data_IF_218304994948
#
_entry.id   IF_218304994948
#
_cell.length_a   1.000
_cell.length_b   1.000
_cell.length_c   1.000
_cell.angle_alpha   90.00
_cell.angle_beta   90.00
_cell.angle_gamma   90.00
#
_symmetry.space_group_name_H-M   'P 1'
#
loop_
_entity.id
_entity.type
_entity.pdbx_description
1 polymer ?
#
# COMPACT_ATOMS: atom_id res chain seq x y z
N UNK A 1 1.68 10.79 1.20
CA UNK A 1 2.13 9.33 0.68
C UNK A 1 2.46 9.02 -0.69
N UNK A 2 3.71 9.17 -1.41
CA UNK A 2 3.56 9.32 -2.27
C UNK A 2 3.62 7.56 -2.70
N UNK A 3 3.05 6.61 -3.93
CA UNK A 3 3.09 5.20 -4.04
C UNK A 3 2.77 5.29 -5.90
N UNK A 4 3.88 4.32 -6.46
CA UNK A 4 3.85 3.69 -7.52
C UNK A 4 2.88 2.62 -7.53
N UNK A 5 1.70 2.36 -8.55
CA UNK A 5 1.22 1.22 -8.49
C UNK A 5 -0.40 0.84 -7.25
N UNK A 6 -0.56 2.55 -7.18
CA UNK A 6 -1.85 2.83 -6.55
C UNK A 6 -2.56 3.90 -6.65
N UNK A 7 -4.01 4.04 -7.15
CA UNK A 7 -4.54 5.27 -7.45
C UNK A 7 -5.40 5.61 -6.72
N UNK A 8 -5.39 6.62 -5.81
CA UNK A 8 -6.40 7.10 -4.87
C UNK A 8 -6.86 8.50 -4.93
N UNK A 9 -8.26 8.01 -4.83
CA UNK A 9 -8.95 9.27 -4.71
C UNK A 9 -9.36 9.53 -3.33
N UNK A 10 -9.12 10.71 -3.18
CA UNK A 10 -9.44 11.72 -2.07
C UNK A 10 -10.91 12.52 -2.07
N UNK A 11 -11.68 12.51 -1.22
CA UNK A 11 -12.61 13.33 -1.21
C UNK A 11 -12.31 14.58 0.08
N UNK A 12 -11.79 15.56 0.26
CA UNK A 12 -10.89 16.45 1.16
C UNK A 12 -12.57 17.01 1.84
N UNK A 13 -13.69 17.32 1.56
CA UNK A 13 -14.53 17.81 2.13
C UNK A 13 -15.58 16.80 2.73
N UNK A 14 -14.52 15.71 2.88
CA UNK A 14 -15.59 14.65 4.19
C UNK A 14 -14.48 14.14 5.35
N UNK A 15 -15.21 14.13 6.47
CA UNK A 15 -14.92 13.95 7.58
C UNK A 15 -13.27 13.26 7.76
N UNK A 16 -12.61 13.35 8.46
CA UNK A 16 -11.47 12.58 8.99
C UNK A 16 -11.97 10.99 8.93
N UNK A 17 -11.13 10.42 8.56
CA UNK A 17 -11.19 8.90 8.26
C UNK A 17 -12.31 8.60 7.03
N UNK A 18 -12.98 9.08 6.44
CA UNK A 18 -14.12 8.63 5.37
C UNK A 18 -13.81 9.60 4.27
N UNK A 19 -12.56 10.00 4.17
CA UNK A 19 -11.64 10.63 2.39
C UNK A 19 -11.57 9.87 1.50
N UNK A 20 -11.35 8.42 1.87
CA UNK A 20 -11.06 7.59 0.53
C UNK A 20 -12.57 7.45 0.01
N UNK A 21 -12.79 7.78 -1.58
CA UNK A 21 -14.04 7.58 -2.34
C UNK A 21 -13.48 5.94 -3.19
N UNK A 22 -12.63 5.89 -3.75
CA UNK A 22 -11.84 4.90 -4.41
C UNK A 22 -10.33 4.82 -4.01
N UNK A 23 -10.21 3.37 -4.29
CA UNK A 23 -8.50 2.93 -4.19
C UNK A 23 -8.60 1.95 -5.27
N UNK A 24 -7.60 2.45 -6.11
CA UNK A 24 -7.33 1.13 -7.39
C UNK A 24 -5.71 0.68 -6.99
N UNK A 25 -5.66 -0.81 -7.24
CA UNK A 25 -4.40 -1.29 -6.94
C UNK A 25 -4.09 -1.78 -7.87
N UNK A 26 -2.73 -2.14 -8.46
CA UNK A 26 -1.86 -2.67 -9.63
C UNK A 26 -1.85 -3.91 -9.27
N UNK A 27 -2.53 -5.07 -9.95
CA UNK A 27 -2.10 -6.10 -9.78
C UNK A 27 -0.68 -6.66 -9.75
N UNK A 28 -0.70 -7.61 -9.13
CA UNK A 28 0.97 -8.29 -8.90
C UNK A 28 0.99 -9.69 -9.49
N UNK A 29 -0.07 -10.33 -9.60
CA UNK A 29 0.18 -11.76 -10.21
C UNK A 29 -0.74 -11.83 -11.89
N UNK A 30 -0.13 -11.03 -12.42
CA UNK A 30 -0.90 -10.86 -13.74
C UNK A 30 0.58 -11.00 -14.91
N UNK A 31 0.21 -11.33 -16.07
CA UNK A 31 1.21 -11.06 -17.23
C UNK A 31 0.93 -9.63 -17.67
N UNK A 32 -0.24 -9.00 -17.49
CA UNK A 32 -0.20 -7.47 -17.99
C UNK A 32 -0.66 -6.58 -17.04
N UNK A 33 -0.21 -5.85 -16.43
CA UNK A 33 -0.70 -5.05 -15.57
C UNK A 33 -1.52 -4.21 -15.45
N UNK A 34 -2.73 -4.15 -14.96
CA UNK A 34 -3.79 -3.71 -14.89
C UNK A 34 -4.27 -3.11 -13.39
N UNK A 35 -5.34 -2.30 -13.30
CA UNK A 35 -5.38 -1.56 -11.88
C UNK A 35 -7.53 -2.32 -12.12
N UNK A 36 -7.31 -2.65 -10.28
CA UNK A 36 -8.67 -3.12 -9.87
C UNK A 36 -8.86 -2.32 -8.79
N UNK A 37 -9.99 -2.45 -8.21
CA UNK A 37 -10.50 -1.78 -7.29
C UNK A 37 -10.33 -2.75 -5.84
N UNK A 38 -9.78 -2.22 -4.58
CA UNK A 38 -9.02 -2.95 -3.37
C UNK A 38 -10.37 -3.16 -2.75
N UNK A 39 -9.81 -4.48 -3.09
CA UNK A 39 -11.06 -5.38 -2.26
C UNK A 39 -10.68 -5.94 -0.76
N UNK A 40 -11.15 -5.74 0.42
CA UNK A 40 -11.07 -5.62 2.03
C UNK A 40 -10.37 -7.52 2.02
N UNK A 41 -11.04 -8.54 1.40
CA UNK A 41 -10.74 -9.74 1.68
C UNK A 41 -9.46 -10.71 0.84
N UNK A 42 -9.15 -9.45 0.40
CA UNK A 42 -7.59 -10.05 -0.64
C UNK A 42 -6.51 -9.33 0.18
N UNK A 43 -5.35 -10.37 0.29
CA UNK A 43 -4.19 -10.20 0.86
C UNK A 43 -2.99 -8.91 -0.31
N UNK A 44 -2.44 -7.87 0.08
CA UNK A 44 -1.81 -7.64 -1.09
C UNK A 44 -0.41 -7.38 -0.25
N UNK A 45 0.86 -6.97 -1.76
CA UNK A 45 2.01 -7.35 -1.01
C UNK A 45 2.25 -5.65 -1.10
N UNK A 46 3.12 -4.81 -0.29
CA UNK A 46 3.33 -3.42 -0.17
C UNK A 46 4.68 -3.40 -0.09
N UNK A 47 5.66 -2.36 -1.34
CA UNK A 47 6.77 -2.20 -0.55
C UNK A 47 6.60 -0.65 0.32
N UNK A 48 6.82 -0.59 1.38
CA UNK A 48 7.03 0.70 2.71
C UNK A 48 7.81 0.72 3.15
N UNK A 49 8.78 2.05 3.42
CA UNK A 49 9.78 2.21 4.69
C UNK A 49 9.53 1.19 5.96
N UNK A 50 10.80 0.66 6.25
CA UNK A 50 10.49 0.23 8.01
C UNK A 50 9.84 0.67 8.97
N UNK A 51 10.43 2.24 8.96
CA UNK A 51 9.69 3.81 10.03
C UNK A 51 8.66 3.17 10.00
N UNK A 52 7.16 3.38 8.86
CA UNK A 52 6.00 2.71 8.34
C UNK A 52 5.61 1.77 9.52
N UNK A 53 6.31 -0.03 9.26
CA UNK A 53 5.70 -0.71 9.97
C UNK A 53 6.15 -1.10 11.71
N UNK A 54 7.18 -0.11 11.67
CA UNK A 54 7.63 0.27 13.36
C UNK A 54 6.16 0.99 14.07
N UNK A 55 4.74 1.91 13.31
CA UNK A 55 4.42 2.81 13.61
C UNK A 55 4.72 4.16 13.45
N UNK A 56 5.79 4.39 12.88
CA UNK A 56 5.69 5.76 12.40
C UNK A 56 5.31 7.03 11.95
N UNK A 57 5.08 7.97 12.26
CA UNK A 57 3.98 8.79 12.16
C UNK A 57 2.42 8.70 11.99
N UNK A 58 2.23 8.17 13.19
CA UNK A 58 0.92 7.30 13.62
C UNK A 58 0.56 6.29 13.01
N UNK A 59 1.14 5.92 12.15
CA UNK A 59 0.57 4.33 11.38
C UNK A 59 0.46 3.08 12.16
N UNK A 60 0.19 3.05 13.26
CA UNK A 60 0.00 1.72 14.23
C UNK A 60 -0.58 0.46 13.59
N UNK A 61 -1.71 0.82 12.58
CA UNK A 61 -2.39 -0.27 12.48
C UNK A 61 -1.30 -0.60 11.62
N UNK A 62 -0.22 -0.85 11.04
CA UNK A 62 0.77 -1.84 10.29
C UNK A 62 1.78 -2.51 11.88
N UNK A 63 1.91 -2.04 13.04
CA UNK A 63 2.51 -2.49 13.76
C UNK A 63 0.84 -3.20 14.40
N UNK A 64 0.42 -3.56 14.50
CA UNK A 64 -1.00 -3.89 16.06
C UNK A 64 -1.86 -5.08 14.95
N UNK A 65 -1.60 -5.29 13.56
CA UNK A 65 -2.00 -6.05 12.64
C UNK A 65 -0.74 -7.72 12.45
N UNK A 66 -1.58 -8.43 11.73
CA UNK A 66 -0.87 -9.68 11.48
C UNK A 66 -0.36 -9.40 10.24
N UNK A 67 0.57 -8.80 9.96
CA UNK A 67 1.22 -8.35 8.80
C UNK A 67 2.75 -9.46 8.29
N UNK A 68 2.81 -9.95 7.22
CA UNK A 68 3.63 -10.59 7.12
C UNK A 68 5.32 -9.62 6.63
N UNK A 69 6.10 -8.98 7.08
CA UNK A 69 6.98 -8.27 7.12
C UNK A 69 7.97 -9.19 6.72
N UNK A 70 8.27 -9.08 4.89
CA UNK A 70 9.63 -9.72 4.52
C UNK A 70 10.37 -8.45 4.58
N UNK A 71 11.25 -8.20 4.87
CA UNK A 71 12.50 -7.53 4.96
C UNK A 71 13.40 -7.55 3.49
N UNK A 72 12.98 -6.75 2.48
CA UNK A 72 14.26 -6.98 1.47
C UNK A 72 15.42 -6.42 1.52
N UNK A 73 16.01 -7.01 2.13
CA UNK A 73 17.89 -6.77 2.82
C UNK A 73 18.32 -6.17 1.13
N UNK A 74 18.31 -4.49 1.41
CA UNK A 74 19.42 -3.97 0.11
C UNK A 74 18.73 -4.50 -1.81
N UNK A 75 17.35 -3.82 -1.92
CA UNK A 75 17.64 -3.41 -2.92
C UNK A 75 18.50 -3.12 -3.95
N UNK A 76 19.32 -3.09 -4.19
CA UNK A 76 20.91 -2.94 -5.22
C UNK A 76 20.77 -4.00 -6.53
N UNK A 77 20.02 -4.85 -6.58
CA UNK A 77 19.59 -5.08 -7.92
C UNK A 77 18.22 -5.31 -8.35
N UNK A 78 17.84 -4.41 -9.50
CA UNK A 78 16.55 -4.82 -10.24
C UNK A 78 15.32 -4.39 -9.53
N UNK A 79 14.99 -2.67 -9.05
CA UNK A 79 13.55 -2.11 -9.13
C UNK A 79 13.94 -1.65 -10.98
N UNK A 80 13.36 -3.04 -11.73
CA UNK A 80 13.08 -1.99 -13.41
C UNK A 80 12.04 -1.51 -13.49
N UNK A 81 12.30 -0.73 -13.67
CA UNK A 81 10.76 0.19 -13.92
C UNK A 81 10.16 0.02 -15.09
#
# INVERSE_FOLDING_TARGET
MHSKGMYVTYDVTKESGKRVVSAMARCGDCRVPTYSPVQSNQTYSILMPSFLVDGGDGFTVFKDKSIKVITLGNCIRVCRA
#
